data_IF_184741440591
#
_entry.id   IF_184741440591
#
_cell.length_a   1.000
_cell.length_b   1.000
_cell.length_c   1.000
_cell.angle_alpha   90.00
_cell.angle_beta   90.00
_cell.angle_gamma   90.00
#
_symmetry.space_group_name_H-M   'P 1'
#
loop_
_entity.id
_entity.type
_entity.pdbx_description
1 polymer ?
#
# COMPACT_ATOMS: atom_id res chain seq x y z
N UNK A 1 -3.39 14.59 23.45
CA UNK A 1 -2.29 16.27 23.54
C UNK A 1 -3.06 17.19 22.14
N UNK A 2 -4.43 17.47 22.89
CA UNK A 2 -4.81 18.70 22.04
C UNK A 2 -3.48 19.68 21.11
N UNK A 3 -3.36 19.87 20.43
CA UNK A 3 -2.60 21.53 20.25
C UNK A 3 -1.27 20.35 19.10
N UNK A 4 -0.82 18.79 19.06
CA UNK A 4 0.08 18.41 18.10
C UNK A 4 -0.34 18.29 16.43
N UNK A 5 -0.20 18.86 15.25
CA UNK A 5 -0.68 17.98 14.17
C UNK A 5 0.05 16.76 14.22
N UNK A 6 -0.40 15.70 13.50
CA UNK A 6 -0.03 14.53 13.74
C UNK A 6 1.42 14.49 12.56
N UNK A 7 2.48 13.75 13.18
CA UNK A 7 3.35 13.76 11.63
C UNK A 7 3.91 12.39 11.41
N UNK A 8 3.22 11.92 11.61
CA UNK A 8 2.93 10.38 10.44
C UNK A 8 1.54 10.45 10.04
N UNK A 9 1.80 9.92 8.95
CA UNK A 9 0.46 9.46 8.04
C UNK A 9 0.46 7.82 7.61
N UNK A 10 -0.36 7.10 7.88
CA UNK A 10 -0.37 5.81 7.56
C UNK A 10 -1.64 5.18 6.51
N UNK A 11 -1.68 5.26 5.53
CA UNK A 11 -2.91 4.67 4.79
C UNK A 11 -2.86 3.54 4.90
N UNK A 12 -3.57 2.88 5.24
CA UNK A 12 -3.48 0.96 5.20
C UNK A 12 -5.12 0.79 4.99
N UNK A 13 -6.67 1.78 5.35
CA UNK A 13 -7.24 1.07 4.39
C UNK A 13 -7.72 0.97 2.54
N UNK A 14 -7.95 -0.60 2.76
CA UNK A 14 -8.74 -0.81 1.33
C UNK A 14 -9.00 -2.30 0.84
N UNK A 15 -9.61 -2.47 -0.24
CA UNK A 15 -10.21 -3.49 -0.48
C UNK A 15 -9.46 -4.52 -1.78
N UNK A 16 -10.17 -5.88 -1.46
CA UNK A 16 -9.50 -6.65 -3.02
C UNK A 16 -10.76 -7.38 -3.55
N UNK A 17 -11.37 -6.42 -4.62
CA UNK A 17 -12.73 -7.04 -5.09
C UNK A 17 -12.96 -8.61 -5.56
N UNK A 18 -14.20 -8.93 -6.17
CA UNK A 18 -13.85 -10.35 -6.89
C UNK A 18 -13.19 -10.42 -7.91
N UNK A 19 -12.88 -11.75 -8.27
CA UNK A 19 -12.32 -12.00 -9.03
C UNK A 19 -12.95 -12.06 -10.29
N UNK A 20 -12.94 -11.06 -11.42
CA UNK A 20 -13.38 -11.39 -13.12
C UNK A 20 -12.43 -10.73 -14.04
N UNK A 21 -12.80 -10.92 -15.15
CA UNK A 21 -12.10 -10.74 -16.05
C UNK A 21 -12.66 -9.76 -16.86
N UNK A 22 -11.71 -8.61 -17.26
CA UNK A 22 -11.91 -7.06 -17.81
C UNK A 22 -13.02 -6.79 -18.39
N UNK A 23 -13.78 -7.59 -19.72
CA UNK A 23 -14.74 -7.72 -20.34
C UNK A 23 -15.96 -8.04 -19.26
N UNK A 24 -16.19 -8.69 -17.99
CA UNK A 24 -17.05 -9.27 -16.81
C UNK A 24 -17.38 -8.51 -16.17
N UNK A 25 -16.14 -7.57 -16.02
CA UNK A 25 -15.79 -6.77 -14.72
C UNK A 25 -17.33 -5.43 -14.31
N UNK A 26 -17.67 -5.65 -13.11
CA UNK A 26 -18.57 -5.24 -13.01
C UNK A 26 -18.31 -3.80 -12.77
N UNK A 27 -18.62 -2.56 -13.44
CA UNK A 27 -18.26 -1.50 -13.37
C UNK A 27 -18.49 -0.96 -12.01
N UNK A 28 -19.85 -0.95 -11.25
CA UNK A 28 -19.73 -0.70 -9.84
C UNK A 28 -18.58 -1.30 -8.94
N UNK A 29 -18.09 -2.36 -9.23
CA UNK A 29 -16.89 -2.61 -8.09
C UNK A 29 -15.57 -2.34 -8.62
N UNK A 30 -15.24 -1.78 -10.14
CA UNK A 30 -14.39 -1.14 -10.28
C UNK A 30 -14.81 -0.01 -9.96
N UNK A 31 -15.34 0.90 -10.12
CA UNK A 31 -15.38 2.35 -8.65
C UNK A 31 -15.44 2.22 -7.33
N UNK A 32 -15.81 1.02 -7.13
CA UNK A 32 -15.79 0.56 -5.35
C UNK A 32 -14.25 0.48 -5.24
N UNK A 33 -13.69 0.11 -6.10
CA UNK A 33 -12.18 -0.15 -5.78
C UNK A 33 -11.18 1.27 -6.00
N UNK A 34 -11.46 1.64 -6.75
CA UNK A 34 -10.87 2.96 -6.96
C UNK A 34 -10.96 3.78 -5.91
N UNK A 35 -12.55 3.90 -5.67
CA UNK A 35 -12.66 5.26 -4.81
C UNK A 35 -11.98 4.81 -3.59
N UNK A 36 -11.97 3.47 -2.67
CA UNK A 36 -11.53 3.24 -1.57
C UNK A 36 -10.03 3.47 -1.78
N UNK A 37 -9.35 2.55 -2.43
CA UNK A 37 -7.95 2.06 -2.27
C UNK A 37 -6.74 3.48 -3.19
N UNK A 38 -7.48 4.07 -3.65
CA UNK A 38 -6.97 5.34 -4.47
C UNK A 38 -7.48 6.53 -4.08
N UNK A 39 -8.84 6.85 -4.05
CA UNK A 39 -9.51 8.39 -3.94
C UNK A 39 -9.07 8.14 -2.44
N UNK A 40 -9.09 7.48 -1.90
CA UNK A 40 -9.24 7.72 -0.04
C UNK A 40 -8.00 7.44 0.51
N UNK A 41 -7.42 7.00 -0.07
CA UNK A 41 -5.55 7.24 -0.36
C UNK A 41 -5.39 8.86 -0.67
N UNK A 42 -5.73 9.21 -1.60
CA UNK A 42 -5.71 10.51 -1.97
C UNK A 42 -5.59 11.88 -1.16
N UNK A 43 -7.44 11.58 -0.79
CA UNK A 43 -7.82 12.71 0.12
C UNK A 43 -6.76 12.76 1.60
N UNK A 44 -6.56 11.78 2.10
CA UNK A 44 -6.09 11.26 3.73
C UNK A 44 -4.70 12.31 3.19
N UNK A 45 -3.97 11.96 2.58
CA UNK A 45 -2.48 12.50 1.85
C UNK A 45 -3.02 13.98 1.39
N UNK A 46 -3.67 14.30 0.96
CA UNK A 46 -3.82 15.73 0.88
C UNK A 46 -4.34 16.00 1.94
N UNK A 47 -5.48 16.10 2.80
CA UNK A 47 -5.84 16.54 3.96
C UNK A 47 -3.95 16.89 5.45
N UNK A 48 -3.54 15.23 5.19
CA UNK A 48 -2.33 15.35 5.73
C UNK A 48 -1.60 16.47 5.61
N UNK A 49 -0.82 16.66 3.87
CA UNK A 49 0.13 18.36 3.47
C UNK A 49 -0.45 19.35 3.73
N UNK A 50 -1.93 19.30 3.66
CA UNK A 50 -3.09 20.52 4.24
C UNK A 50 -2.38 21.21 5.27
N UNK A 51 -2.51 20.38 6.53
CA UNK A 51 -1.86 20.62 7.80
C UNK A 51 -0.21 20.63 7.97
N UNK A 52 0.42 20.02 6.98
CA UNK A 52 1.75 20.41 7.06
C UNK A 52 2.16 21.63 6.85
N UNK A 53 1.97 22.28 5.32
CA UNK A 53 2.08 23.39 5.02
C UNK A 53 1.43 24.38 5.94
N UNK A 54 0.30 24.38 6.36
CA UNK A 54 -0.55 25.39 7.09
C UNK A 54 0.93 25.75 8.22
N UNK A 55 0.78 24.56 8.88
CA UNK A 55 1.86 24.87 10.24
C UNK A 55 2.87 24.39 10.20
N UNK A 56 3.61 24.72 8.90
CA UNK A 56 5.26 24.80 8.45
C UNK A 56 5.63 23.42 9.34
N UNK A 57 4.77 22.41 8.88
CA UNK A 57 5.46 21.51 9.51
C UNK A 57 6.85 20.75 8.89
N UNK A 58 8.06 20.27 9.39
CA UNK A 58 9.05 19.07 9.52
C UNK A 58 9.08 18.25 9.26
N UNK A 59 10.07 17.33 8.83
CA UNK A 59 10.29 15.52 9.95
C UNK A 59 8.97 14.86 10.11
N UNK A 60 7.97 15.34 8.84
CA UNK A 60 6.87 14.09 8.71
C UNK A 60 7.14 13.38 7.71
N UNK A 61 6.04 11.75 7.75
CA UNK A 61 6.30 10.73 7.18
C UNK A 61 5.05 10.12 6.52
N UNK A 62 4.97 10.04 5.17
CA UNK A 62 3.49 9.32 4.56
C UNK A 62 4.03 8.13 4.38
N UNK A 63 3.45 6.85 4.64
CA UNK A 63 3.68 5.35 4.15
C UNK A 63 2.14 4.88 3.64
N UNK A 64 2.03 4.81 2.18
CA UNK A 64 1.06 4.16 1.77
C UNK A 64 1.20 2.41 1.82
N UNK A 65 -0.04 2.01 1.94
CA UNK A 65 -0.17 0.23 1.73
C UNK A 65 -0.06 0.56 0.29
N UNK A 66 0.45 -0.35 -0.19
CA UNK A 66 0.15 -0.55 -1.50
C UNK A 66 0.07 -2.02 -1.82
N UNK A 67 0.51 -2.69 -2.74
CA UNK A 67 0.65 -3.93 -2.90
C UNK A 67 2.03 -4.70 -3.73
N UNK A 68 2.14 -6.06 -3.32
CA UNK A 68 2.92 -6.32 -5.15
C UNK A 68 2.38 -6.31 -6.05
N UNK A 69 0.56 -6.39 -6.23
CA UNK A 69 -0.03 -5.69 -7.48
C UNK A 69 0.37 -4.07 -7.89
N UNK A 70 1.04 -3.07 -6.86
CA UNK A 70 1.31 -2.05 -7.23
C UNK A 70 2.87 -1.95 -7.97
N UNK A 71 3.17 -2.94 -8.80
CA UNK A 71 4.05 -3.04 -9.93
C UNK A 71 4.04 -4.66 -10.29
N UNK A 72 2.78 -5.10 -10.23
CA UNK A 72 2.98 -6.34 -11.14
C UNK A 72 1.57 -6.30 -11.11
N UNK A 73 0.70 -6.97 -12.26
CA UNK A 73 -0.62 -7.83 -12.11
C UNK A 73 -0.92 -9.45 -12.14
N UNK A 74 -2.35 -9.51 -12.07
CA UNK A 74 -2.57 -10.92 -12.08
C UNK A 74 -3.80 -10.98 -12.74
N UNK A 75 -4.14 -12.50 -13.34
CA UNK A 75 -5.71 -12.27 -14.15
C UNK A 75 -6.73 -12.02 -13.14
N UNK A 76 -8.01 -11.53 -13.88
CA UNK A 76 -8.95 -10.99 -13.27
C UNK A 76 -9.04 -10.34 -11.72
N UNK A 77 -8.01 -9.45 -11.90
CA UNK A 77 -7.62 -8.35 -10.97
C UNK A 77 -7.59 -6.96 -11.38
N UNK A 78 -7.88 -6.24 -12.10
CA UNK A 78 -7.57 -4.96 -12.97
C UNK A 78 -7.92 -4.17 -12.56
N UNK A 79 -8.78 -3.84 -11.70
CA UNK A 79 -9.36 -2.57 -10.77
C UNK A 79 -8.63 -2.56 -9.43
N UNK A 80 -7.94 -3.82 -8.78
CA UNK A 80 -7.18 -3.97 -7.51
C UNK A 80 -5.88 -3.54 -8.30
N UNK A 81 -4.86 -3.89 -8.95
CA UNK A 81 -3.85 -3.82 -9.67
C UNK A 81 -3.89 -2.21 -10.59
N UNK A 82 -4.69 -1.79 -11.01
CA UNK A 82 -4.81 -0.46 -11.26
C UNK A 82 -4.52 0.45 -10.05
N UNK A 83 -5.56 0.41 -8.91
CA UNK A 83 -5.03 1.11 -7.78
C UNK A 83 -4.14 0.99 -7.42
N UNK A 84 -3.63 0.07 -7.11
CA UNK A 84 -1.93 0.00 -6.29
C UNK A 84 -1.22 0.35 -6.85
N UNK A 85 -0.90 0.07 -8.45
CA UNK A 85 -0.25 1.07 -8.97
C UNK A 85 -0.34 2.55 -9.03
N UNK A 86 -1.50 2.80 -9.27
CA UNK A 86 -1.56 4.54 -9.26
C UNK A 86 -1.38 4.91 -7.68
N UNK A 87 -1.36 4.16 -6.65
CA UNK A 87 -0.80 4.53 -5.07
C UNK A 87 0.67 4.42 -4.97
N UNK A 88 1.41 3.48 -5.91
CA UNK A 88 2.79 3.79 -6.08
C UNK A 88 3.01 4.83 -6.70
N UNK A 89 2.22 5.41 -7.91
CA UNK A 89 2.71 6.70 -8.40
C UNK A 89 2.43 7.83 -8.11
N UNK A 90 0.86 7.95 -7.23
CA UNK A 90 1.04 9.03 -6.19
C UNK A 90 2.17 9.21 -4.89
N UNK A 91 2.49 7.98 -4.54
CA UNK A 91 3.77 8.19 -3.98
C UNK A 91 4.94 8.55 -3.85
N UNK A 92 5.47 8.20 -5.10
CA UNK A 92 6.04 8.93 -5.51
C UNK A 92 6.02 10.93 -5.71
N UNK A 93 4.74 11.00 -6.41
CA UNK A 93 4.81 12.35 -6.82
C UNK A 93 4.64 13.47 -5.18
N UNK A 94 4.35 12.98 -4.76
CA UNK A 94 4.18 13.29 -3.14
C UNK A 94 5.91 13.29 -2.46
N UNK A 95 6.53 12.92 -2.92
CA UNK A 95 8.01 12.78 -2.40
C UNK A 95 8.86 13.91 -3.02
N UNK A 96 8.21 14.14 -4.65
CA UNK A 96 9.28 14.74 -5.11
C UNK A 96 8.39 15.70 -4.41
N UNK A 97 7.11 16.16 -4.41
CA UNK A 97 6.73 17.70 -4.51
C UNK A 97 7.15 18.51 -3.00
N UNK A 98 6.94 17.46 -1.78
CA UNK A 98 7.10 18.04 -0.89
C UNK A 98 8.55 17.37 0.44
N UNK A 99 9.62 17.16 -0.72
CA UNK A 99 11.17 16.57 0.00
C UNK A 99 11.36 18.19 0.54
N UNK A 100 11.08 19.11 -0.55
CA UNK A 100 11.97 20.57 0.43
C UNK A 100 11.31 21.08 1.48
N UNK A 101 10.31 20.31 2.38
CA UNK A 101 9.85 20.44 3.23
C UNK A 101 10.40 19.17 4.72
N UNK A 102 11.08 18.82 4.06
CA UNK A 102 11.58 17.61 4.78
C UNK A 102 10.64 16.31 5.24
N UNK A 103 9.20 16.33 3.96
CA UNK A 103 8.56 15.08 4.59
C UNK A 103 8.35 14.10 3.72
N UNK A 104 8.65 12.82 3.89
CA UNK A 104 9.13 11.52 2.95
C UNK A 104 8.01 10.97 2.57
N UNK A 105 7.87 10.10 2.32
CA UNK A 105 6.66 9.47 1.44
C UNK A 105 7.01 8.23 0.61
N UNK A 106 6.55 7.37 1.13
CA UNK A 106 6.72 5.62 0.39
C UNK A 106 6.13 5.11 0.89
N UNK A 107 6.04 3.95 -0.03
CA UNK A 107 4.84 3.01 -0.71
C UNK A 107 5.42 1.15 0.00
N UNK A 108 4.60 0.44 0.77
CA UNK A 108 4.99 -0.65 1.69
C UNK A 108 4.21 -1.76 0.03
N UNK A 109 4.42 -2.88 -0.43
CA UNK A 109 3.84 -3.71 -1.21
C UNK A 109 4.12 -5.27 -0.11
N UNK A 110 3.02 -4.96 0.19
CA UNK A 110 2.59 -6.70 0.70
C UNK A 110 1.99 -7.37 -0.25
N UNK A 111 3.01 -8.69 -0.13
CA UNK A 111 2.32 -9.97 -0.59
C UNK A 111 1.22 -10.62 0.04
N UNK A 112 1.05 -11.98 0.08
CA UNK A 112 0.40 -12.69 0.64
C UNK A 112 0.29 -12.56 2.44
N UNK A 113 -0.46 -12.07 2.48
CA UNK A 113 -0.43 -11.66 4.20
C UNK A 113 -1.30 -12.10 5.12
N UNK A 114 -1.45 -13.09 6.28
CA UNK A 114 -2.87 -13.62 7.24
C UNK A 114 -3.11 -12.34 7.84
N UNK A 115 -4.46 -12.04 6.88
CA UNK A 115 -5.18 -11.01 7.37
C UNK A 115 -6.75 -11.31 6.80
N UNK A 116 -7.75 -10.74 7.27
CA UNK A 116 -9.33 -10.91 7.44
C UNK A 116 -9.41 -11.14 5.69
N UNK A 117 -8.93 -10.27 5.50
CA UNK A 117 -8.95 -9.91 3.67
C UNK A 117 -8.55 -11.40 2.63
N UNK A 118 -7.40 -11.61 3.23
CA UNK A 118 -7.56 -13.19 2.58
C UNK A 118 -7.94 -14.58 3.47
N UNK A 119 -8.52 -14.56 3.94
CA UNK A 119 -9.65 -15.67 5.05
C UNK A 119 -10.06 -16.78 3.75
N UNK A 120 -10.93 -16.49 2.53
CA UNK A 120 -10.94 -17.45 1.98
C UNK A 120 -10.37 -17.52 0.82
N UNK A 121 -9.26 -16.50 0.22
CA UNK A 121 -8.39 -17.57 -0.33
C UNK A 121 -7.49 -18.64 0.52
N UNK A 122 -7.38 -18.13 1.65
CA UNK A 122 -6.45 -19.46 2.63
C UNK A 122 -6.82 -20.61 3.01
N UNK A 123 -8.22 -20.86 2.89
CA UNK A 123 -9.02 -21.85 2.80
C UNK A 123 -9.14 -22.61 1.43
N UNK A 124 -8.75 -22.34 0.41
CA UNK A 124 -8.06 -22.91 -1.29
C UNK A 124 -6.92 -23.19 -1.20
N UNK A 125 -6.90 -24.83 -0.45
CA UNK A 125 -5.21 -25.50 -0.82
C UNK A 125 -4.80 -25.42 -1.85
N UNK A 126 -5.78 -25.55 -3.06
CA UNK A 126 -4.95 -25.42 -4.60
C UNK A 126 -4.15 -23.73 -4.90
N UNK A 127 -4.83 -22.83 -4.18
CA UNK A 127 -4.67 -21.45 -4.32
C UNK A 127 -3.49 -21.22 -3.88
N UNK A 128 -3.17 -21.80 -2.38
CA UNK A 128 -2.44 -21.74 -1.35
C UNK A 128 -1.52 -22.23 -1.87
N UNK A 129 -1.60 -23.63 -2.33
CA UNK A 129 0.10 -24.33 -2.88
C UNK A 129 0.21 -23.84 -4.11
N UNK A 130 -0.19 -22.44 -5.17
CA UNK A 130 0.15 -22.11 -6.16
C UNK A 130 0.40 -21.00 -5.85
N UNK A 131 0.52 -20.05 -4.53
CA UNK A 131 1.06 -19.25 -4.32
C UNK A 131 1.99 -19.31 -3.32
N UNK A 132 2.14 -20.12 -2.76
CA UNK A 132 3.05 -20.79 -1.73
C UNK A 132 4.48 -21.09 -2.82
N UNK A 133 4.14 -22.00 -3.92
CA UNK A 133 5.12 -22.42 -4.80
C UNK A 133 5.93 -21.38 -5.57
N UNK A 134 5.08 -20.15 -5.52
CA UNK A 134 5.83 -18.90 -5.99
C UNK A 134 6.31 -17.98 -4.95
N UNK A 135 6.49 -18.05 -3.31
CA UNK A 135 6.84 -17.56 -2.88
C UNK A 135 8.20 -17.76 -2.12
N UNK A 136 9.47 -17.67 -1.82
CA UNK A 136 10.76 -18.21 -2.07
C UNK A 136 11.16 -18.87 -0.47
N UNK A 137 10.58 -18.06 0.51
CA UNK A 137 10.13 -18.37 2.08
C UNK A 137 9.05 -19.68 2.20
N UNK A 138 8.30 -19.53 1.41
CA UNK A 138 7.65 -21.03 1.43
C UNK A 138 6.25 -20.65 2.66
N UNK A 139 6.01 -19.81 2.88
CA UNK A 139 4.88 -19.34 3.97
C UNK A 139 4.37 -18.41 3.72
N UNK A 140 3.18 -17.87 4.57
CA UNK A 140 1.91 -16.44 4.79
C UNK A 140 3.04 -15.63 5.42
N UNK A 141 2.98 -14.76 5.25
CA UNK A 141 3.38 -13.29 6.67
C UNK A 141 2.68 -13.28 7.55
N UNK A 142 2.86 -12.45 8.40
CA UNK A 142 1.84 -12.06 9.74
C UNK A 142 1.77 -10.80 9.50
N UNK A 143 0.80 -10.10 9.94
CA UNK A 143 0.63 -8.65 9.62
C UNK A 143 1.49 -7.66 10.49
N UNK A 144 2.02 -8.70 11.45
CA UNK A 144 3.24 -7.45 11.99
C UNK A 144 4.80 -7.45 11.15
N UNK A 145 5.01 -8.43 10.30
CA UNK A 145 6.47 -8.35 9.37
C UNK A 145 5.68 -7.21 8.35
N UNK A 146 4.83 -6.43 8.16
CA UNK A 146 4.24 -5.63 7.44
C UNK A 146 4.97 -4.28 8.19
N UNK A 147 3.96 -4.83 9.17
CA UNK A 147 3.27 -3.33 10.50
C UNK A 147 5.15 -2.50 10.92
N UNK A 148 6.25 -3.64 10.83
CA UNK A 148 7.94 -3.70 11.62
C UNK A 148 8.60 -2.51 9.82
N UNK A 149 8.10 -2.78 8.89
CA UNK A 149 8.46 -2.17 7.67
C UNK A 149 7.81 -0.97 7.66
N UNK A 150 6.61 -0.81 8.18
CA UNK A 150 5.92 0.50 8.03
C UNK A 150 6.30 1.28 9.39
N UNK A 151 6.63 0.75 10.79
CA UNK A 151 7.28 1.74 11.02
C UNK A 151 8.96 2.11 11.11
N UNK A 152 9.43 1.24 10.96
CA UNK A 152 10.81 2.11 10.04
C UNK A 152 10.58 3.09 9.30
N UNK A 153 9.48 3.02 7.90
CA UNK A 153 9.02 4.13 7.02
C UNK A 153 9.06 5.31 7.80
N UNK A 154 8.53 5.08 8.54
CA UNK A 154 7.17 6.27 9.48
C UNK A 154 8.61 7.23 10.57
N UNK A 155 9.61 6.12 10.95
CA UNK A 155 10.28 6.57 12.08
C UNK A 155 11.89 7.54 11.67
N UNK A 156 12.62 8.02 12.29
CA UNK A 156 13.41 8.63 11.88
C UNK A 156 14.61 8.03 11.27
N UNK A 157 14.79 6.80 11.62
CA UNK A 157 15.73 5.67 10.76
C UNK A 157 15.97 6.13 9.17
N UNK A 158 14.35 6.44 8.57
CA UNK A 158 14.17 5.82 7.30
C UNK A 158 14.58 7.59 7.22
N UNK A 159 15.69 8.45 7.32
CA UNK A 159 15.47 9.71 6.97
C UNK A 159 15.61 10.06 5.71
N UNK A 160 16.61 9.64 4.94
CA UNK A 160 17.36 9.42 3.55
C UNK A 160 16.30 8.22 2.72
N UNK A 161 14.95 7.85 3.01
CA UNK A 161 14.49 6.63 2.43
C UNK A 161 12.93 7.67 2.23
N UNK A 162 12.80 7.96 0.66
CA UNK A 162 11.58 8.25 -0.04
C UNK A 162 11.09 8.12 -1.35
N UNK A 163 10.14 8.45 -1.64
CA UNK A 163 9.80 8.09 -2.92
C UNK A 163 9.87 6.61 -3.17
N UNK A 164 10.05 5.57 -2.38
CA UNK A 164 10.12 4.11 -3.10
C UNK A 164 9.18 3.39 -2.05
N UNK A 165 9.32 2.24 -3.33
CA UNK A 165 8.33 1.52 -2.90
C UNK A 165 9.01 -0.11 -2.85
N UNK A 166 8.72 -0.80 -1.15
CA UNK A 166 9.15 -1.39 -0.56
C UNK A 166 8.22 -2.54 -0.64
N UNK A 167 8.84 -3.96 -1.06
CA UNK A 167 7.86 -5.02 -0.95
C UNK A 167 8.23 -6.05 0.39
N UNK A 168 7.21 -6.65 0.59
CA UNK A 168 7.38 -7.31 1.99
C UNK A 168 6.10 -8.40 1.24
N UNK A 169 7.04 -9.97 0.47
CA UNK A 169 6.25 -10.48 -0.02
C UNK A 169 6.93 -11.45 -0.01
N UNK A 170 8.11 -12.21 0.62
CA UNK A 170 8.51 -13.50 1.30
C UNK A 170 9.44 -13.65 -0.40
N UNK A 171 9.90 -12.83 -1.03
CA UNK A 171 10.15 -12.93 -2.48
C UNK A 171 9.34 -13.25 -3.80
N UNK A 172 8.23 -13.09 -3.17
CA UNK A 172 7.59 -13.36 -4.53
C UNK A 172 7.94 -12.48 -5.89
N UNK A 173 8.45 -11.28 -5.70
CA UNK A 173 8.76 -10.71 -6.78
C UNK A 173 9.80 -10.62 -7.34
N UNK A 174 10.82 -11.26 -6.65
CA UNK A 174 12.11 -12.11 -7.51
C UNK A 174 11.99 -13.37 -7.95
N UNK A 175 11.34 -14.08 -7.81
CA UNK A 175 11.08 -15.10 -8.64
C UNK A 175 10.48 -15.26 -9.83
#
# INVERSE_FOLDING_TARGET
DAGKSPKVLVNCAGISPGLNALHEYPVAEWHRAIDINLHGTFYACREFLNLAVKNSMSDAAIVNVASIMGVRASAAQASYAASKHAVVGLTKSIAQDYAHMNIRANAVGPGVIDTPMNTELMKDENIMNFMLGRIPLKRVASADEVANLIYFLASSEASYVTGSYHPVDGGYLAS
#
